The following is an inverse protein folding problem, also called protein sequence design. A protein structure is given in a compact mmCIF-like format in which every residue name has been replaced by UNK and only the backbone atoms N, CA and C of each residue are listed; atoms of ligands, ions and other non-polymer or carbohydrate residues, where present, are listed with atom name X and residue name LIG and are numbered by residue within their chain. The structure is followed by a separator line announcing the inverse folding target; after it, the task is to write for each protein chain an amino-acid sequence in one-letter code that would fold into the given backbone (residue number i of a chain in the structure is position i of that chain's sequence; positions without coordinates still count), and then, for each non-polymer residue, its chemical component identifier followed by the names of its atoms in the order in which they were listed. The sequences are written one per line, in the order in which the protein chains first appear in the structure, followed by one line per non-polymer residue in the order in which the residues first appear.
data_IF_686930203583
#
_entry.id   IF_686930203583
#
_cell.length_a   1.000
_cell.length_b   1.000
_cell.length_c   1.000
_cell.angle_alpha   90.00
_cell.angle_beta   90.00
_cell.angle_gamma   90.00
#
_symmetry.space_group_name_H-M   'P 1'
#
loop_
_entity.id
_entity.type
_entity.pdbx_description
1 polymer ?
#
# COMPACT_ATOMS: atom_id res chain seq x y z
N UNK A 1 -3.17 18.20 -2.83
CA UNK A 1 -2.24 17.95 -3.54
C UNK A 1 -1.65 16.94 -3.11
N UNK A 2 -0.85 16.45 -1.76
CA UNK A 2 -0.32 15.28 -1.44
C UNK A 2 -0.70 14.08 -1.97
N UNK A 3 -2.29 13.92 -1.31
CA UNK A 3 -3.20 12.81 -1.33
C UNK A 3 -3.47 12.10 -2.98
N UNK A 4 -3.44 13.35 -3.74
CA UNK A 4 -3.63 13.59 -5.71
C UNK A 4 -2.42 12.94 -6.11
N UNK A 5 -1.19 13.00 -6.10
CA UNK A 5 -0.11 12.27 -5.91
C UNK A 5 -0.08 11.25 -5.35
N UNK A 6 -0.23 10.79 -4.74
CA UNK A 6 -0.43 9.73 -3.71
C UNK A 6 -1.31 8.23 -4.45
N UNK A 7 -2.25 9.17 -4.87
CA UNK A 7 -3.74 8.32 -5.80
C UNK A 7 -2.83 8.05 -7.17
N UNK A 8 -2.18 9.17 -7.75
CA UNK A 8 -1.87 8.64 -9.28
C UNK A 8 -0.53 7.96 -9.18
N UNK A 9 0.19 7.90 -8.16
CA UNK A 9 1.62 6.99 -8.32
C UNK A 9 0.84 5.85 -7.74
N UNK A 10 0.15 5.29 -6.53
CA UNK A 10 -0.45 4.21 -6.32
C UNK A 10 -1.05 3.24 -7.76
N UNK A 11 -1.98 4.40 -8.32
CA UNK A 11 -2.67 3.43 -9.77
C UNK A 11 -1.55 3.41 -10.56
N UNK A 12 -0.45 4.12 -10.39
CA UNK A 12 0.69 4.04 -11.79
C UNK A 12 1.27 2.24 -11.20
N UNK A 13 1.97 2.24 -10.32
CA UNK A 13 2.16 1.39 -9.23
C UNK A 13 1.69 -0.25 -9.53
N UNK A 14 0.18 -0.16 -9.57
CA UNK A 14 -0.86 -1.18 -9.58
C UNK A 14 -0.99 -1.52 -10.91
N UNK A 15 -0.97 -0.81 -11.82
CA UNK A 15 -0.82 -0.81 -13.51
C UNK A 15 0.44 -1.29 -14.18
N UNK A 16 1.54 -0.74 -13.62
CA UNK A 16 3.01 -1.64 -13.79
C UNK A 16 3.22 -2.53 -13.05
N UNK A 17 2.82 -2.95 -12.00
CA UNK A 17 2.99 -3.90 -11.66
C UNK A 17 2.07 -5.32 -11.93
N UNK A 18 1.11 -5.29 -13.02
CA UNK A 18 -0.29 -5.98 -13.48
C UNK A 18 0.67 -6.44 -15.11
N UNK A 19 1.49 -5.00 -15.44
CA UNK A 19 1.70 -5.36 -17.04
C UNK A 19 3.63 -6.15 -16.76
N UNK A 20 3.87 -5.95 -15.42
CA UNK A 20 5.33 -6.81 -14.88
C UNK A 20 4.93 -8.28 -14.90
N UNK A 21 3.46 -8.42 -14.46
CA UNK A 21 3.26 -9.87 -13.91
C UNK A 21 2.48 -10.26 -14.92
N UNK A 22 2.06 -9.71 -16.24
CA UNK A 22 1.85 -10.79 -17.22
C UNK A 22 3.27 -10.89 -18.41
N UNK A 23 3.97 -10.06 -18.06
CA UNK A 23 5.63 -10.17 -18.86
C UNK A 23 6.14 -11.63 -17.98
N UNK A 24 6.38 -11.31 -16.60
CA UNK A 24 7.45 -12.03 -16.02
C UNK A 24 6.65 -13.30 -15.32
N UNK A 25 5.39 -13.41 -15.34
CA UNK A 25 4.19 -14.63 -14.33
C UNK A 25 4.63 -14.64 -13.00
N UNK A 26 5.55 -13.41 -12.28
CA UNK A 26 5.30 -14.09 -11.04
C UNK A 26 4.27 -14.34 -9.79
N UNK A 27 4.35 -14.62 -9.25
CA UNK A 27 2.81 -14.89 -7.95
C UNK A 27 2.23 -13.78 -7.55
N UNK A 28 0.91 -13.63 -7.87
CA UNK A 28 -0.03 -12.77 -7.13
C UNK A 28 0.35 -12.26 -5.92
N UNK A 29 0.62 -13.56 -4.98
CA UNK A 29 0.88 -13.11 -3.89
C UNK A 29 2.31 -11.71 -3.71
N UNK A 30 3.58 -12.16 -4.44
CA UNK A 30 4.23 -11.03 -3.97
C UNK A 30 4.04 -9.68 -5.01
N UNK A 31 3.08 -9.97 -5.63
CA UNK A 31 2.66 -8.49 -6.43
C UNK A 31 1.95 -7.89 -5.42
N UNK A 32 0.87 -8.58 -4.90
CA UNK A 32 -0.02 -7.72 -3.98
C UNK A 32 0.62 -7.45 -2.02
N UNK A 33 1.90 -8.36 -1.76
CA UNK A 33 3.01 -7.65 -1.10
C UNK A 33 3.92 -5.92 -1.35
N UNK A 34 4.07 -6.58 -2.53
CA UNK A 34 5.56 -5.45 -3.22
C UNK A 34 4.34 -4.02 -3.55
N UNK A 35 3.26 -4.31 -3.91
CA UNK A 35 2.18 -3.18 -4.23
C UNK A 35 1.52 -1.99 -2.66
N UNK A 36 1.49 -3.24 -1.71
CA UNK A 36 1.22 -2.39 -0.59
C UNK A 36 2.51 -1.84 -0.09
N UNK A 37 3.43 -2.70 -0.01
CA UNK A 37 4.80 -1.95 0.36
C UNK A 37 5.10 -0.68 -0.16
N UNK A 38 5.07 -0.56 -1.82
CA UNK A 38 5.50 0.55 -2.12
C UNK A 38 4.68 2.00 -1.74
N UNK A 39 3.30 1.63 -1.80
CA UNK A 39 2.24 2.38 -2.05
C UNK A 39 2.14 2.91 -0.29
N UNK A 40 2.07 2.21 0.60
CA UNK A 40 2.55 2.58 2.02
C UNK A 40 4.31 3.46 2.07
N UNK A 41 4.94 2.97 1.29
CA UNK A 41 6.67 3.77 1.46
C UNK A 41 5.91 5.46 0.84
N UNK A 42 5.41 5.37 -0.47
CA UNK A 42 5.15 6.45 -0.90
C UNK A 42 4.39 7.48 0.10
N UNK A 43 3.28 6.85 0.56
CA UNK A 43 2.36 7.83 1.42
C UNK A 43 3.72 8.16 2.45
N UNK A 44 4.62 6.92 3.60
CA UNK A 44 5.43 7.77 4.07
C UNK A 44 6.35 8.66 3.33
N UNK A 45 6.69 8.78 2.65
CA UNK A 45 7.32 9.61 1.84
C UNK A 45 7.10 11.15 1.69
N UNK A 46 5.34 10.79 1.55
CA UNK A 46 5.00 12.33 0.95
C UNK A 46 4.14 12.51 2.34
N UNK A 47 4.88 12.60 3.61
CA UNK A 47 4.54 12.30 4.98
C UNK A 47 3.02 12.61 5.00
N UNK A 48 1.82 11.58 4.31
CA UNK A 48 1.02 11.72 4.48
C UNK A 48 0.61 10.53 6.13
N UNK A 49 0.09 11.81 6.64
CA UNK A 49 -0.82 11.17 7.97
C UNK A 49 -1.73 9.67 7.68
N UNK A 50 -1.15 8.76 7.75
CA UNK A 50 -1.82 7.56 8.06
C UNK A 50 -2.23 7.08 8.96
N UNK A 51 -3.26 7.40 9.76
CA UNK A 51 -3.64 7.08 10.89
C UNK A 51 -3.97 5.80 11.37
N UNK A 52 -3.18 4.58 12.00
CA UNK A 52 -3.01 3.49 11.82
C UNK A 52 -4.27 3.18 12.80
N UNK A 53 -5.17 3.80 13.18
CA UNK A 53 -6.06 3.48 14.21
C UNK A 53 -6.59 2.22 14.03
N UNK A 54 -6.94 1.60 13.10
CA UNK A 54 -7.36 0.18 12.76
C UNK A 54 -6.53 -1.24 13.70
N UNK A 55 -5.53 -0.79 13.51
CA UNK A 55 -4.58 -1.82 14.55
C UNK A 55 -5.04 -1.71 16.35
N UNK A 56 -5.24 -0.46 16.57
CA UNK A 56 -4.75 -0.34 18.38
C UNK A 56 -6.63 -0.78 18.88
N UNK A 57 -7.47 -1.00 18.22
CA UNK A 57 -8.90 -0.95 19.03
C UNK A 57 -9.12 -2.59 19.65
N UNK A 58 -7.88 -3.85 18.91
CA UNK A 58 -8.29 -5.33 19.23
C UNK A 58 -7.35 -5.58 20.24
N UNK A 59 -6.38 -4.52 20.95
CA UNK A 59 -5.84 -4.68 21.66
C UNK A 59 -6.41 -4.29 23.11
N UNK A 60 -7.05 -3.17 23.03
CA UNK A 60 -7.97 -2.96 24.57
C UNK A 60 -9.10 -3.58 25.07
N UNK A 61 -10.23 -4.57 23.84
CA UNK A 61 -11.08 -5.38 24.02
C UNK A 61 -10.61 -6.88 24.98
N UNK A 62 -9.20 -6.92 25.01
CA UNK A 62 -8.85 -8.21 25.55
C UNK A 62 -8.14 -8.31 26.91
N UNK A 63 -8.36 -6.87 27.22
CA UNK A 63 -7.58 -6.46 28.72
C UNK A 63 -8.62 -5.82 29.83
N UNK A 64 -9.79 -6.63 29.86
CA UNK A 64 -10.83 -6.26 30.42
C UNK A 64 -11.65 -7.14 31.03
#
# INVERSE_FOLDING_TARGET
MKYIYWVLISLLIIWEMNALQDIFGFHRFWQYTSNIFLIGYFAYLLQIKISLILFKQKYHLFRN
#
